data_IF_799846213063
#
_entry.id   IF_799846213063
#
_cell.length_a   1.000
_cell.length_b   1.000
_cell.length_c   1.000
_cell.angle_alpha   90.00
_cell.angle_beta   90.00
_cell.angle_gamma   90.00
#
_symmetry.space_group_name_H-M   'P 1'
#
loop_
_entity.id
_entity.type
_entity.pdbx_description
1 polymer ?
#
# COMPACT_ATOMS: atom_id res chain seq x y z
N UNK A 1 -54.45 -70.01 44.20
CA UNK A 1 -53.54 -69.51 43.73
C UNK A 1 -52.67 -68.35 44.68
N UNK A 2 -51.65 -68.20 45.21
CA UNK A 2 -51.21 -68.22 46.25
C UNK A 2 -50.47 -66.48 45.97
N UNK A 3 -51.01 -65.42 46.61
CA UNK A 3 -50.68 -64.04 46.67
C UNK A 3 -49.59 -63.78 47.76
N UNK A 4 -48.09 -63.40 47.55
CA UNK A 4 -47.39 -63.22 47.97
C UNK A 4 -47.22 -61.50 48.73
N UNK A 5 -47.57 -61.67 49.83
CA UNK A 5 -47.93 -60.10 50.91
C UNK A 5 -46.34 -59.98 50.66
N UNK A 6 -45.65 -58.71 50.15
CA UNK A 6 -44.79 -57.72 50.43
C UNK A 6 -44.99 -56.87 52.08
N UNK A 7 -44.09 -57.09 52.78
CA UNK A 7 -43.89 -56.61 54.03
C UNK A 7 -43.32 -55.33 53.58
N UNK A 8 -43.65 -54.25 53.60
CA UNK A 8 -43.01 -52.93 53.98
C UNK A 8 -42.41 -52.55 55.41
N UNK A 9 -41.27 -52.76 55.28
CA UNK A 9 -40.45 -52.47 56.40
C UNK A 9 -40.37 -50.86 56.29
N UNK A 10 -40.63 -50.07 57.60
CA UNK A 10 -40.79 -48.86 57.55
C UNK A 10 -39.71 -48.28 58.18
N UNK A 11 -38.45 -47.64 57.61
CA UNK A 11 -37.16 -47.29 58.03
C UNK A 11 -37.48 -46.28 58.48
N UNK A 12 -37.71 -45.46 60.09
CA UNK A 12 -37.89 -44.06 60.53
C UNK A 12 -36.32 -43.60 60.56
N UNK A 13 -35.86 -42.93 59.99
CA UNK A 13 -34.84 -42.38 60.29
C UNK A 13 -35.17 -40.92 61.42
N UNK A 14 -34.54 -41.25 62.29
CA UNK A 14 -34.40 -39.77 63.34
C UNK A 14 -33.77 -39.08 62.59
N UNK A 15 -33.87 -37.72 62.04
CA UNK A 15 -32.92 -36.78 61.97
C UNK A 15 -32.42 -36.29 63.57
N UNK A 16 -31.65 -36.78 63.76
CA UNK A 16 -30.84 -35.84 65.11
C UNK A 16 -30.02 -35.14 64.26
N UNK A 17 -30.40 -34.34 64.53
CA UNK A 17 -29.89 -32.32 64.43
C UNK A 17 -28.75 -32.62 65.22
N UNK A 18 -27.72 -33.15 64.93
CA UNK A 18 -26.14 -33.46 65.17
C UNK A 18 -25.57 -32.12 64.68
N UNK A 19 -25.23 -31.27 65.09
CA UNK A 19 -23.78 -30.48 64.84
C UNK A 19 -23.07 -30.49 64.01
N UNK A 20 -22.91 -30.21 62.67
CA UNK A 20 -21.65 -29.96 61.92
C UNK A 20 -20.22 -29.96 62.71
N UNK A 21 -19.59 -30.59 63.27
CA UNK A 21 -18.42 -30.74 63.73
C UNK A 21 -17.55 -30.66 62.64
N UNK A 22 -17.41 -29.27 62.19
CA UNK A 22 -16.12 -29.12 60.77
C UNK A 22 -14.51 -30.15 62.19
N UNK A 23 -14.74 -30.85 61.28
CA UNK A 23 -13.40 -31.33 61.52
C UNK A 23 -12.24 -30.58 60.57
N UNK A 24 -11.75 -29.65 61.56
CA UNK A 24 -10.50 -29.43 60.96
C UNK A 24 -9.73 -30.05 61.11
N UNK A 25 -9.44 -30.86 59.61
CA UNK A 25 -8.02 -31.45 59.58
C UNK A 25 -7.25 -30.67 59.94
N UNK A 26 -6.36 -31.05 61.08
CA UNK A 26 -4.71 -30.65 61.37
C UNK A 26 -3.92 -31.46 60.43
N UNK A 27 -4.06 -30.28 59.71
CA UNK A 27 -2.68 -31.05 58.43
C UNK A 27 -1.78 -31.03 59.00
N UNK A 28 -1.06 -31.82 59.18
CA UNK A 28 0.69 -31.69 60.17
C UNK A 28 1.42 -30.37 59.46
N UNK A 29 2.01 -29.84 60.56
CA UNK A 29 2.83 -29.08 59.83
C UNK A 29 3.84 -29.10 58.82
N UNK A 30 4.40 -30.29 58.71
CA UNK A 30 5.72 -31.01 57.91
C UNK A 30 4.45 -30.80 56.49
N UNK A 31 3.28 -31.37 56.49
CA UNK A 31 2.45 -31.61 55.11
C UNK A 31 2.20 -30.13 55.19
N UNK A 32 1.95 -29.10 55.31
CA UNK A 32 1.82 -27.72 54.87
C UNK A 32 3.17 -27.30 54.14
N UNK A 33 4.37 -27.78 55.07
CA UNK A 33 5.68 -27.13 54.68
C UNK A 33 5.77 -27.77 53.05
N UNK A 34 5.59 -28.85 53.17
CA UNK A 34 5.82 -30.01 51.90
C UNK A 34 4.74 -29.29 50.36
N UNK A 35 4.02 -29.20 50.96
CA UNK A 35 2.98 -28.25 50.25
C UNK A 35 3.14 -26.73 49.18
N UNK A 36 3.86 -26.59 50.44
CA UNK A 36 3.84 -24.97 50.13
C UNK A 36 5.50 -25.08 49.12
N UNK A 37 6.59 -25.54 49.49
CA UNK A 37 7.82 -25.93 49.00
C UNK A 37 7.05 -26.55 47.17
N UNK A 38 6.22 -27.42 47.27
CA UNK A 38 5.94 -28.05 45.95
C UNK A 38 5.02 -26.40 45.27
N UNK A 39 4.71 -25.87 45.31
CA UNK A 39 3.89 -24.82 45.13
C UNK A 39 4.17 -23.97 44.74
N UNK A 40 5.84 -23.34 45.78
CA UNK A 40 6.78 -22.69 45.41
C UNK A 40 7.29 -22.97 44.27
N UNK A 41 8.01 -24.39 43.80
CA UNK A 41 8.82 -24.88 42.98
C UNK A 41 8.23 -24.64 41.54
N UNK A 42 6.86 -25.53 41.54
CA UNK A 42 6.14 -25.27 40.21
C UNK A 42 5.55 -23.98 39.95
N UNK A 43 5.57 -23.08 40.70
CA UNK A 43 5.30 -21.24 40.24
C UNK A 43 6.76 -20.89 39.15
N UNK A 44 8.17 -21.36 40.28
CA UNK A 44 8.97 -20.84 39.65
C UNK A 44 9.70 -21.61 38.29
N UNK A 45 8.96 -23.18 38.39
CA UNK A 45 9.56 -23.71 36.80
C UNK A 45 8.00 -22.83 35.85
N UNK A 46 6.71 -22.80 36.17
CA UNK A 46 6.29 -22.00 35.32
C UNK A 46 6.44 -20.41 35.09
N UNK A 47 7.08 -19.69 35.95
CA UNK A 47 8.25 -18.38 35.91
C UNK A 47 9.17 -18.32 34.57
N UNK A 48 10.14 -19.55 35.10
CA UNK A 48 11.28 -19.78 33.96
C UNK A 48 10.38 -20.20 32.96
N UNK A 49 9.67 -20.98 32.73
CA UNK A 49 9.16 -21.52 31.45
C UNK A 49 8.02 -20.15 30.67
N UNK A 50 8.01 -19.34 31.03
CA UNK A 50 7.25 -18.32 30.57
C UNK A 50 8.58 -17.24 30.30
N UNK A 51 9.65 -16.86 31.36
CA UNK A 51 10.59 -16.05 30.38
C UNK A 51 11.33 -16.87 29.05
N UNK A 52 11.44 -17.55 29.46
CA UNK A 52 12.23 -18.77 28.59
C UNK A 52 11.59 -18.53 27.30
N UNK A 53 10.18 -18.98 27.25
CA UNK A 53 9.17 -19.06 25.88
C UNK A 53 8.89 -17.48 25.76
N UNK A 54 9.29 -16.60 26.20
CA UNK A 54 9.15 -15.14 25.72
C UNK A 54 10.40 -14.58 25.11
N UNK A 55 11.41 -15.42 25.74
CA UNK A 55 12.74 -14.61 25.12
C UNK A 55 13.07 -15.83 23.82
N UNK A 56 12.67 -16.29 23.75
CA UNK A 56 12.59 -17.39 22.39
C UNK A 56 11.38 -17.20 21.23
N UNK A 57 10.51 -16.74 21.87
CA UNK A 57 9.63 -15.96 20.62
C UNK A 57 10.26 -14.53 20.48
N UNK A 58 10.95 -13.57 20.84
CA UNK A 58 11.12 -12.50 20.66
C UNK A 58 12.95 -12.38 19.53
N UNK A 59 13.67 -13.69 20.08
CA UNK A 59 14.70 -14.39 19.15
C UNK A 59 14.02 -14.50 17.76
N UNK A 60 13.03 -15.40 17.70
CA UNK A 60 12.05 -15.80 16.61
C UNK A 60 11.81 -14.87 16.04
N UNK A 61 11.11 -13.27 16.83
CA UNK A 61 10.72 -12.47 16.03
C UNK A 61 11.87 -11.80 15.01
N UNK A 62 12.50 -11.30 15.79
CA UNK A 62 13.61 -10.59 15.56
C UNK A 62 14.49 -11.50 14.11
N UNK A 63 14.65 -12.26 14.72
CA UNK A 63 15.32 -13.51 13.10
C UNK A 63 14.25 -13.57 12.39
N UNK A 64 13.18 -13.32 11.92
CA UNK A 64 12.49 -12.97 11.10
C UNK A 64 12.14 -11.89 10.53
N UNK A 65 12.35 -10.68 11.26
CA UNK A 65 12.52 -9.51 10.69
C UNK A 65 13.76 -9.50 9.88
N UNK A 66 14.89 -9.62 11.05
CA UNK A 66 15.98 -9.08 9.77
C UNK A 66 16.27 -10.09 8.74
N UNK A 67 15.37 -11.87 8.47
CA UNK A 67 15.07 -12.37 7.10
C UNK A 67 14.04 -11.34 6.17
N UNK A 68 13.00 -10.98 7.39
CA UNK A 68 12.06 -10.02 6.02
C UNK A 68 12.89 -8.87 5.07
N UNK A 69 13.32 -8.23 6.07
CA UNK A 69 14.39 -6.88 5.74
C UNK A 69 15.59 -7.45 5.00
N UNK A 70 16.52 -8.32 4.92
CA UNK A 70 17.17 -9.22 4.13
C UNK A 70 16.84 -9.41 2.76
N UNK A 71 16.13 -9.77 2.82
CA UNK A 71 14.78 -10.15 1.34
C UNK A 71 14.46 -9.12 0.92
N UNK A 72 14.01 -8.27 1.58
CA UNK A 72 13.23 -7.06 1.03
C UNK A 72 14.14 -5.83 0.51
N UNK A 73 15.66 -6.09 0.91
CA UNK A 73 16.85 -5.07 0.46
C UNK A 73 17.40 -5.76 -0.51
N UNK A 74 17.62 -7.09 -0.36
CA UNK A 74 17.64 -7.69 -1.74
C UNK A 74 16.79 -7.58 -3.02
N UNK A 75 15.33 -7.62 -3.16
CA UNK A 75 14.46 -7.77 -4.02
C UNK A 75 14.56 -6.05 -4.18
N UNK A 76 14.99 -5.30 -3.52
CA UNK A 76 14.55 -3.52 -3.45
C UNK A 76 15.97 -3.32 -4.56
N UNK A 77 17.11 -3.74 -4.16
CA UNK A 77 18.14 -3.39 -5.19
C UNK A 77 17.99 -3.88 -6.22
N UNK A 78 17.48 -5.56 -6.32
CA UNK A 78 17.04 -6.31 -7.82
C UNK A 78 16.08 -5.38 -8.62
N UNK A 79 14.56 -4.54 -7.87
CA UNK A 79 13.79 -3.65 -8.71
C UNK A 79 14.54 -2.62 -9.11
N UNK A 80 15.69 -2.14 -8.72
CA UNK A 80 16.28 -0.70 -8.96
C UNK A 80 16.85 -0.38 -10.23
N UNK A 81 17.76 -1.76 -9.93
CA UNK A 81 18.56 -2.43 -11.12
C UNK A 81 18.07 -2.68 -12.65
N UNK A 82 16.92 -2.91 -12.22
CA UNK A 82 15.66 -3.54 -13.17
C UNK A 82 14.79 -2.28 -13.83
N UNK A 83 14.54 -1.01 -13.26
CA UNK A 83 14.44 0.21 -13.67
C UNK A 83 14.99 0.76 -15.11
N UNK A 84 14.19 -0.14 -16.20
CA UNK A 84 14.38 -0.19 -17.53
C UNK A 84 13.42 0.64 -18.35
N UNK A 85 12.43 1.24 -17.48
CA UNK A 85 11.47 1.94 -17.87
C UNK A 85 11.84 3.81 -18.50
N UNK A 86 11.52 3.72 -19.74
CA UNK A 86 12.45 4.52 -20.03
C UNK A 86 12.21 6.05 -19.62
N UNK A 87 12.89 7.51 -19.70
CA UNK A 87 12.28 8.64 -19.29
C UNK A 87 10.74 8.94 -19.89
N UNK A 88 9.85 9.73 -18.77
CA UNK A 88 9.13 10.42 -19.59
C UNK A 88 8.66 11.46 -19.40
N UNK A 89 8.48 12.63 -20.15
CA UNK A 89 8.00 14.09 -20.14
C UNK A 89 6.97 14.02 -20.92
N UNK A 90 6.09 14.17 -20.36
CA UNK A 90 4.52 14.66 -21.12
C UNK A 90 3.38 15.43 -20.33
N UNK A 91 2.66 15.65 -21.46
CA UNK A 91 1.24 16.71 -21.01
C UNK A 91 0.02 15.98 -20.51
N UNK A 92 -0.83 16.03 -19.83
CA UNK A 92 -2.49 15.54 -20.29
C UNK A 92 -3.19 16.71 -21.76
N UNK A 93 -4.06 15.54 -22.41
CA UNK A 93 -4.20 15.58 -23.53
C UNK A 93 -5.70 16.09 -23.37
N UNK A 94 -6.61 16.48 -24.24
CA UNK A 94 -8.03 16.59 -24.76
C UNK A 94 -8.15 15.11 -25.55
N UNK A 95 -8.77 14.38 -25.25
CA UNK A 95 -9.10 13.10 -26.29
C UNK A 95 -10.02 13.98 -27.29
N UNK A 96 -9.41 13.50 -28.63
CA UNK A 96 -10.29 14.42 -29.53
C UNK A 96 -10.11 15.14 -30.25
N UNK A 97 -9.03 16.41 -29.00
CA UNK A 97 -8.72 17.70 -29.52
C UNK A 97 -7.42 17.81 -30.75
N UNK A 98 -7.34 18.99 -31.17
CA UNK A 98 -5.45 19.25 -31.11
C UNK A 98 -4.77 18.89 -30.15
N UNK A 99 -3.45 18.28 -30.85
CA UNK A 99 -2.09 17.98 -30.09
C UNK A 99 -1.78 19.20 -29.94
N UNK A 100 -1.72 19.34 -28.33
CA UNK A 100 -1.04 20.44 -27.50
C UNK A 100 0.35 20.53 -28.39
N UNK A 101 0.80 21.64 -28.23
CA UNK A 101 2.79 21.85 -28.50
C UNK A 101 3.27 21.38 -27.59
N UNK A 102 3.28 20.16 -27.65
CA UNK A 102 4.61 19.87 -26.42
C UNK A 102 5.72 20.74 -26.79
N UNK A 103 6.60 20.52 -25.18
CA UNK A 103 8.08 21.01 -24.85
C UNK A 103 8.44 19.96 -25.87
N UNK A 104 9.60 20.64 -26.98
CA UNK A 104 10.36 20.07 -28.03
C UNK A 104 11.19 18.56 -27.19
N UNK A 105 11.03 18.61 -25.70
CA UNK A 105 11.49 17.52 -25.35
C UNK A 105 10.67 16.47 -24.75
N UNK A 106 9.05 16.93 -25.14
CA UNK A 106 8.33 15.82 -24.69
C UNK A 106 8.23 14.52 -25.35
N UNK A 107 8.11 13.62 -24.73
CA UNK A 107 8.42 11.65 -25.01
C UNK A 107 7.31 11.31 -25.56
N UNK A 108 5.78 11.91 -24.53
CA UNK A 108 4.64 11.20 -24.41
C UNK A 108 3.63 12.22 -24.26
N UNK A 109 2.61 11.57 -24.60
CA UNK A 109 1.25 12.04 -24.26
C UNK A 109 0.53 11.15 -22.75
N UNK A 110 -0.13 12.16 -21.89
CA UNK A 110 -0.75 11.57 -21.23
C UNK A 110 -2.13 11.85 -21.30
N UNK A 111 -2.98 10.34 -21.06
CA UNK A 111 -4.20 10.55 -21.04
C UNK A 111 -5.11 9.82 -19.72
N UNK A 112 -6.20 10.56 -19.33
CA UNK A 112 -6.64 10.48 -18.26
C UNK A 112 -8.04 9.58 -18.46
N UNK A 113 -8.07 8.28 -17.84
CA UNK A 113 -8.75 7.22 -18.17
C UNK A 113 -9.51 6.82 -16.51
N UNK A 114 -10.63 6.70 -16.72
CA UNK A 114 -11.77 6.60 -16.09
C UNK A 114 -13.41 5.39 -16.65
N UNK A 115 -13.90 4.74 -15.66
CA UNK A 115 -14.90 4.36 -16.00
C UNK A 115 -16.12 5.46 -16.81
N UNK A 116 -16.53 4.96 -17.91
CA UNK A 116 -17.86 5.91 -18.12
C UNK A 116 -19.23 5.28 -17.58
N UNK A 117 -20.16 5.95 -18.27
CA UNK A 117 -21.29 5.89 -17.84
C UNK A 117 -21.67 4.05 -17.88
N UNK A 118 -21.61 3.40 -19.18
CA UNK A 118 -21.69 1.97 -19.71
C UNK A 118 -21.00 1.13 -18.76
N UNK A 119 -20.54 1.25 -17.57
CA UNK A 119 -19.15 0.52 -17.12
C UNK A 119 -17.85 0.15 -18.05
N UNK A 120 -17.58 0.69 -19.14
CA UNK A 120 -16.48 0.64 -19.58
C UNK A 120 -15.43 1.66 -19.62
N UNK A 121 -14.32 1.35 -20.57
CA UNK A 121 -13.20 2.44 -20.34
C UNK A 121 -13.42 3.80 -20.84
N UNK A 122 -13.45 4.59 -20.55
CA UNK A 122 -13.48 6.07 -20.96
C UNK A 122 -12.47 6.97 -20.73
N UNK A 123 -12.81 7.81 -20.61
CA UNK A 123 -12.21 9.70 -20.18
C UNK A 123 -12.14 9.74 -18.87
N UNK A 124 -11.67 10.24 -18.34
CA UNK A 124 -11.93 10.96 -16.24
C UNK A 124 -11.48 12.21 -17.29
N UNK A 125 -12.71 13.26 -16.73
CA UNK A 125 -12.32 14.45 -16.82
C UNK A 125 -12.15 15.28 -15.85
N UNK A 126 -11.10 16.44 -15.80
CA UNK A 126 -10.80 17.18 -14.59
C UNK A 126 -12.26 17.63 -14.22
N UNK A 127 -12.65 18.26 -12.99
CA UNK A 127 -14.12 19.19 -12.78
C UNK A 127 -13.39 20.50 -13.85
N UNK A 128 -14.53 20.95 -14.41
CA UNK A 128 -14.19 22.19 -15.57
C UNK A 128 -13.42 23.04 -15.11
N UNK A 129 -13.19 23.66 -13.57
CA UNK A 129 -12.43 24.30 -13.31
C UNK A 129 -11.24 24.91 -12.98
N UNK A 130 -10.46 23.48 -13.28
CA UNK A 130 -8.93 23.62 -13.05
C UNK A 130 -8.25 23.02 -14.20
N UNK A 131 -8.56 22.86 -15.76
CA UNK A 131 -7.72 22.07 -16.68
C UNK A 131 -7.85 22.57 -18.03
N UNK A 132 -8.99 23.37 -18.17
CA UNK A 132 -9.08 23.67 -19.66
C UNK A 132 -9.42 22.46 -20.12
N UNK A 133 -9.10 20.86 -19.76
CA UNK A 133 -9.41 19.83 -20.99
C UNK A 133 -10.74 19.62 -20.78
N UNK A 134 -11.66 19.60 -22.35
CA UNK A 134 -12.65 19.30 -22.40
C UNK A 134 -11.80 17.54 -23.40
N UNK A 135 -13.71 16.79 -23.00
CA UNK A 135 -13.61 15.57 -24.07
C UNK A 135 -14.69 16.53 -25.12
N UNK A 136 -13.70 16.45 -26.22
CA UNK A 136 -14.50 16.99 -27.63
C UNK A 136 -15.87 15.73 -27.82
N UNK A 137 -17.04 16.91 -28.30
CA UNK A 137 -18.33 16.02 -28.51
C UNK A 137 -17.63 15.52 -30.04
N UNK A 138 -18.14 13.56 -29.54
CA UNK A 138 -17.57 12.76 -30.76
C UNK A 138 -16.26 12.41 -30.40
N UNK A 139 -15.52 12.18 -29.14
CA UNK A 139 -14.03 12.06 -28.80
C UNK A 139 -14.06 10.42 -29.09
N UNK A 140 -12.70 9.98 -29.77
CA UNK A 140 -12.79 9.26 -30.26
C UNK A 140 -12.50 7.99 -28.69
N UNK A 141 -12.40 6.69 -29.55
CA UNK A 141 -13.06 5.47 -28.01
C UNK A 141 -10.92 5.66 -27.46
N UNK A 142 -11.12 5.30 -26.03
CA UNK A 142 -9.09 5.27 -25.72
C UNK A 142 -8.60 4.59 -26.65
N UNK A 143 -9.06 2.93 -26.93
CA UNK A 143 -8.01 2.67 -28.42
C UNK A 143 -7.79 3.41 -29.54
N UNK A 144 -8.73 3.96 -30.53
CA UNK A 144 -8.74 4.72 -31.32
C UNK A 144 -7.57 6.10 -31.35
N UNK A 145 -7.59 6.80 -29.78
CA UNK A 145 -6.91 7.87 -29.31
C UNK A 145 -5.75 7.28 -29.11
N UNK A 146 -5.31 6.17 -28.93
CA UNK A 146 -3.66 5.48 -28.15
C UNK A 146 -3.14 5.16 -29.79
N UNK A 147 -4.12 5.07 -30.40
CA UNK A 147 -3.19 4.87 -32.29
C UNK A 147 -3.43 6.12 -32.86
N UNK A 148 -3.70 7.13 -32.47
CA UNK A 148 -3.39 8.62 -32.93
C UNK A 148 -2.58 9.06 -32.96
N UNK A 149 -2.11 9.13 -31.11
CA UNK A 149 -0.65 9.05 -30.46
C UNK A 149 0.28 8.42 -30.89
N UNK A 150 0.54 7.42 -31.04
CA UNK A 150 1.27 6.09 -31.67
C UNK A 150 1.68 7.26 -33.23
N UNK A 151 0.66 7.28 -33.52
CA UNK A 151 1.06 7.51 -35.03
C UNK A 151 1.66 9.32 -35.49
N UNK A 152 1.18 9.79 -33.89
CA UNK A 152 2.47 10.62 -33.90
C UNK A 152 3.71 10.83 -32.92
N UNK A 153 3.85 9.61 -32.54
CA UNK A 153 5.15 8.70 -32.81
C UNK A 153 5.44 9.25 -31.34
N UNK A 154 4.53 9.24 -30.75
CA UNK A 154 4.24 9.60 -28.85
C UNK A 154 3.68 8.72 -28.03
N UNK A 155 4.14 8.37 -27.23
CA UNK A 155 3.89 7.44 -25.63
C UNK A 155 2.89 7.61 -25.30
N UNK A 156 2.14 6.68 -24.49
CA UNK A 156 0.80 7.06 -24.27
C UNK A 156 0.87 6.41 -22.96
N UNK A 157 0.98 7.36 -21.75
CA UNK A 157 1.04 7.28 -20.21
C UNK A 157 -0.86 7.11 -19.81
N UNK A 158 -1.09 6.49 -19.18
CA UNK A 158 -2.97 6.58 -18.87
C UNK A 158 -2.50 6.47 -17.43
N UNK A 159 -3.82 7.51 -16.65
CA UNK A 159 -3.69 7.78 -15.61
C UNK A 159 -4.47 7.55 -15.17
N UNK A 160 -4.90 6.32 -14.06
CA UNK A 160 -6.27 5.90 -13.52
C UNK A 160 -6.19 6.04 -11.97
N UNK A 161 -7.23 6.37 -11.39
CA UNK A 161 -7.43 6.77 -10.18
C UNK A 161 -8.12 5.19 -9.58
N UNK A 162 -7.91 4.61 -8.37
CA UNK A 162 -7.97 3.28 -8.04
C UNK A 162 -8.67 3.98 -6.76
N UNK A 163 -10.12 2.89 -6.96
CA UNK A 163 -11.12 3.71 -5.88
C UNK A 163 -11.31 2.48 -4.96
N UNK A 164 -11.26 1.32 -5.57
CA UNK A 164 -11.71 -0.28 -4.63
C UNK A 164 -10.81 -0.25 -3.29
N UNK A 165 -9.52 0.35 -3.03
CA UNK A 165 -8.96 0.96 -1.96
C UNK A 165 -9.35 1.45 -1.40
N UNK A 166 -10.16 2.69 -1.09
CA UNK A 166 -10.34 3.67 -0.51
C UNK A 166 -11.11 3.33 0.27
N UNK A 167 -11.54 3.87 1.71
CA UNK A 167 -11.69 3.85 3.05
C UNK A 167 -12.94 3.49 2.89
N UNK A 168 -13.99 4.22 1.94
CA UNK A 168 -14.93 3.88 1.87
C UNK A 168 -15.76 2.19 1.33
N UNK A 169 -15.00 1.41 0.90
CA UNK A 169 -15.09 0.24 0.35
C UNK A 169 -14.48 -0.33 1.85
N UNK A 170 -13.45 -0.26 2.57
CA UNK A 170 -13.30 -1.06 3.90
C UNK A 170 -14.49 -1.31 4.96
N UNK A 171 -15.48 -0.35 4.70
CA UNK A 171 -16.68 -0.84 5.77
C UNK A 171 -17.59 -1.75 4.41
N UNK A 172 -17.54 -2.18 3.91
CA UNK A 172 -18.27 -3.17 2.53
C UNK A 172 -17.17 -4.30 2.18
N UNK A 173 -16.89 -4.89 2.04
CA UNK A 173 -16.13 -6.04 1.39
C UNK A 173 -16.52 -6.36 0.25
N UNK A 174 -18.70 -6.50 0.07
CA UNK A 174 -19.02 -6.98 -1.12
C UNK A 174 -18.85 -6.41 -2.41
N UNK A 175 -19.14 -4.77 -1.96
CA UNK A 175 -18.60 -3.72 -2.99
C UNK A 175 -17.23 -3.65 -2.79
N UNK A 176 -16.21 -3.71 -2.09
CA UNK A 176 -14.64 -3.82 -2.63
C UNK A 176 -14.29 -4.64 -3.53
N UNK A 177 -15.24 -5.99 -3.11
CA UNK A 177 -14.81 -7.10 -4.59
C UNK A 177 -15.18 -6.98 -5.57
N UNK A 178 -16.58 -6.65 -6.25
CA UNK A 178 -17.18 -6.03 -7.10
C UNK A 178 -16.42 -4.95 -7.78
N UNK A 179 -15.95 -3.74 -7.12
CA UNK A 179 -15.15 -2.43 -7.83
C UNK A 179 -13.75 -2.60 -8.12
N UNK A 180 -13.23 -4.30 -7.18
CA UNK A 180 -11.88 -4.41 -7.64
C UNK A 180 -12.12 -5.03 -8.94
N UNK A 181 -12.77 -6.03 -9.30
CA UNK A 181 -13.19 -6.76 -10.96
C UNK A 181 -13.28 -5.56 -11.55
N UNK A 182 -14.01 -4.56 -11.43
CA UNK A 182 -14.37 -4.07 -12.47
C UNK A 182 -12.77 -2.76 -12.96
N UNK A 183 -12.47 -2.35 -11.86
CA UNK A 183 -11.46 -1.53 -12.34
C UNK A 183 -9.81 -2.17 -13.08
N UNK A 184 -9.71 -4.11 -12.27
CA UNK A 184 -8.99 -4.66 -12.94
C UNK A 184 -9.16 -5.13 -14.22
N UNK A 185 -10.55 -4.83 -14.73
CA UNK A 185 -10.86 -4.85 -15.92
C UNK A 185 -10.75 -3.63 -16.85
N UNK A 186 -11.04 -2.51 -16.79
CA UNK A 186 -10.50 -1.64 -16.82
C UNK A 186 -9.78 -0.74 -17.78
N UNK A 187 -8.48 -1.80 -16.43
CA UNK A 187 -7.21 -1.37 -16.51
C UNK A 187 -6.22 -2.42 -17.61
N UNK A 188 -7.01 -3.43 -17.75
CA UNK A 188 -6.46 -4.49 -18.88
C UNK A 188 -6.97 -4.30 -20.01
N UNK A 189 -8.14 -3.26 -20.54
CA UNK A 189 -8.99 -3.08 -21.16
C UNK A 189 -8.10 -1.91 -21.94
N UNK A 190 -7.06 -0.76 -20.93
CA UNK A 190 -6.46 -0.08 -21.13
C UNK A 190 -5.26 -0.21 -21.93
N UNK A 191 -4.69 -1.30 -21.33
CA UNK A 191 -3.43 -2.12 -21.71
C UNK A 191 -3.71 -2.79 -23.21
N UNK A 192 -5.22 -3.47 -23.34
CA UNK A 192 -5.06 -3.96 -24.83
C UNK A 192 -5.30 -2.95 -25.47
N UNK A 193 -6.04 -1.68 -24.99
CA UNK A 193 -5.98 -0.23 -26.20
C UNK A 193 -4.31 -0.05 -26.60
N UNK A 194 -3.05 -0.40 -26.10
CA UNK A 194 -2.05 0.19 -26.56
C UNK A 194 -1.42 0.71 -25.67
N UNK A 195 -1.91 1.41 -24.58
CA UNK A 195 -1.44 2.25 -23.58
C UNK A 195 0.08 1.61 -22.75
N UNK A 196 1.21 2.64 -23.35
CA UNK A 196 2.66 1.72 -23.31
C UNK A 196 2.46 2.08 -21.45
N UNK A 197 2.10 3.09 -20.62
CA UNK A 197 1.99 3.01 -19.64
C UNK A 197 1.10 3.07 -18.57
N UNK A 198 0.84 2.63 -17.31
CA UNK A 198 -0.11 2.78 -16.28
C UNK A 198 0.62 3.65 -15.08
N UNK A 199 -0.69 4.79 -14.97
CA UNK A 199 0.08 5.64 -13.72
C UNK A 199 -1.17 5.53 -12.98
N UNK A 200 -1.27 4.88 -12.00
CA UNK A 200 -2.09 4.14 -10.70
C UNK A 200 -2.28 5.63 -9.76
N UNK A 201 -3.20 6.12 -9.26
CA UNK A 201 -3.28 7.60 -8.68
C UNK A 201 -4.36 6.58 -7.38
N UNK A 202 -4.72 7.12 -6.01
CA UNK A 202 -5.00 6.67 -4.80
C UNK A 202 -4.50 5.63 -4.46
N UNK A 203 -3.51 4.79 -4.34
CA UNK A 203 -3.11 3.51 -3.90
C UNK A 203 -2.27 4.46 -2.33
N UNK A 204 -3.51 3.25 -1.56
CA UNK A 204 -3.23 3.82 0.03
C UNK A 204 -1.80 3.05 0.39
N UNK A 205 -1.14 3.81 1.21
CA UNK A 205 0.26 3.78 1.67
C UNK A 205 0.59 4.16 2.91
N UNK A 206 1.60 4.04 3.56
CA UNK A 206 2.18 5.00 4.68
C UNK A 206 2.09 4.13 5.96
N UNK A 207 1.44 2.65 5.89
CA UNK A 207 1.45 1.30 7.19
C UNK A 207 1.68 0.13 6.50
N UNK A 208 1.67 -1.08 7.34
CA UNK A 208 1.74 -1.77 7.14
C UNK A 208 -0.07 -2.75 6.50
N UNK A 209 -0.82 -2.32 6.71
CA UNK A 209 -1.72 -2.87 6.55
C UNK A 209 -2.31 -2.40 5.12
N UNK A 210 -2.13 -0.59 5.32
CA UNK A 210 -2.45 -0.23 3.34
C UNK A 210 -1.54 -0.70 2.71
N UNK A 211 -0.10 -0.53 2.41
CA UNK A 211 0.87 -1.08 2.14
C UNK A 211 0.01 -2.78 1.72
N UNK A 212 -0.18 -3.83 2.53
CA UNK A 212 -0.36 -4.71 2.11
C UNK A 212 -1.88 -4.84 1.40
N UNK A 213 -2.39 -4.32 1.10
CA UNK A 213 -3.86 -3.86 0.29
C UNK A 213 -3.02 -3.56 -0.52
N UNK A 214 -2.83 -2.41 -0.87
CA UNK A 214 -1.91 -2.06 -2.47
C UNK A 214 -1.27 -3.04 -3.27
N UNK A 215 -0.46 -3.55 -2.31
CA UNK A 215 0.10 -5.04 -2.94
C UNK A 215 -0.55 -5.83 -3.34
N UNK A 216 -1.35 -6.30 -2.83
CA UNK A 216 -2.51 -7.33 -3.35
C UNK A 216 -2.67 -7.23 -4.36
N UNK A 217 -3.78 -5.55 -4.90
CA UNK A 217 -4.12 -5.24 -5.54
C UNK A 217 -2.99 -5.34 -7.01
N UNK A 218 -1.74 -4.69 -6.57
CA UNK A 218 -0.83 -4.57 -7.78
C UNK A 218 -0.63 -5.72 -8.40
N UNK A 219 -0.12 -6.59 -7.58
CA UNK A 219 0.55 -8.14 -8.14
C UNK A 219 -0.57 -8.80 -9.00
N UNK A 220 -1.82 -8.40 -8.11
CA UNK A 220 -3.15 -8.93 -9.60
C UNK A 220 -2.82 -8.41 -10.63
N UNK A 221 -2.87 -7.18 -10.70
CA UNK A 221 -2.73 -6.44 -11.56
C UNK A 221 -1.54 -6.86 -12.49
N UNK A 222 -0.45 -6.32 -12.15
CA UNK A 222 1.25 -7.01 -12.81
C UNK A 222 0.42 -8.43 -13.47
N UNK A 223 0.04 -9.14 -12.91
CA UNK A 223 -0.12 -10.55 -13.46
C UNK A 223 -0.75 -10.56 -14.85
N UNK A 224 -2.43 -9.66 -14.51
CA UNK A 224 -3.03 -9.08 -15.67
C UNK A 224 -2.71 -8.64 -16.62
N UNK A 225 -1.32 -7.86 -16.70
CA UNK A 225 -0.70 -7.10 -17.65
C UNK A 225 0.70 -7.89 -17.88
N UNK A 226 1.19 -9.21 -17.85
CA UNK A 226 2.20 -9.46 -18.02
C UNK A 226 2.22 -9.84 -20.12
N UNK A 227 1.18 -10.31 -20.00
CA UNK A 227 1.79 -10.10 -21.90
C UNK A 227 1.45 -8.89 -23.05
N UNK A 228 1.23 -7.65 -21.58
CA UNK A 228 0.74 -6.18 -22.51
C UNK A 228 2.08 -5.84 -22.81
N UNK A 229 3.31 -5.97 -22.36
CA UNK A 229 4.44 -5.05 -22.37
C UNK A 229 4.24 -3.63 -21.43
N UNK A 230 2.53 -3.54 -21.09
CA UNK A 230 2.42 -2.25 -20.30
C UNK A 230 2.92 -2.03 -19.27
N UNK A 231 3.86 -0.82 -18.77
CA UNK A 231 4.88 -0.79 -17.52
C UNK A 231 3.39 0.17 -16.75
N UNK A 232 3.50 -0.31 -15.34
CA UNK A 232 2.77 -0.31 -14.56
C UNK A 232 3.63 0.95 -13.60
N UNK A 233 3.04 1.91 -13.13
CA UNK A 233 3.73 3.05 -12.11
C UNK A 233 2.63 2.83 -11.01
N UNK A 234 2.94 3.79 -9.89
CA UNK A 234 1.91 3.96 -9.26
C UNK A 234 2.52 5.59 -8.19
N UNK A 235 1.52 6.58 -8.38
CA UNK A 235 1.86 8.29 -7.52
C UNK A 235 1.88 7.75 -6.14
N UNK A 236 2.37 8.20 -5.48
CA UNK A 236 2.95 8.06 -4.49
C UNK A 236 3.04 9.58 -3.48
N UNK A 237 2.22 10.17 -2.58
CA UNK A 237 2.52 11.66 -1.91
C UNK A 237 3.86 11.24 -0.97
N UNK A 238 3.74 12.62 -0.78
CA UNK A 238 5.15 12.98 -0.16
C UNK A 238 5.26 12.06 1.11
N UNK A 239 4.56 11.79 2.20
CA UNK A 239 4.37 11.38 3.15
C UNK A 239 5.21 10.06 3.04
N UNK A 240 4.37 9.10 2.08
CA UNK A 240 4.78 7.88 1.75
C UNK A 240 6.63 7.65 1.91
N UNK A 241 7.57 8.97 1.67
CA UNK A 241 8.65 8.63 1.77
C UNK A 241 9.18 9.19 2.63
N UNK A 242 8.78 9.42 3.80
CA UNK A 242 8.86 9.55 5.44
C UNK A 242 9.89 8.49 6.04
N UNK A 243 10.86 8.85 6.81
CA UNK A 243 11.32 7.57 6.84
C UNK A 243 10.59 7.13 8.61
N UNK A 244 10.08 6.00 8.58
CA UNK A 244 9.53 4.96 9.86
C UNK A 244 10.13 5.15 10.78
N UNK A 245 9.46 5.54 12.16
CA UNK A 245 9.85 5.27 13.26
C UNK A 245 10.97 3.88 13.45
N UNK A 246 12.47 3.85 13.55
CA UNK A 246 13.22 2.50 13.83
C UNK A 246 13.34 2.31 12.16
N UNK A 247 13.15 2.51 11.35
CA UNK A 247 13.71 2.25 10.15
C UNK A 247 15.00 2.43 10.02
N UNK A 248 15.89 1.46 9.48
CA UNK A 248 17.26 1.57 9.41
C UNK A 248 17.66 2.13 8.04
N UNK A 249 18.29 3.35 7.95
CA UNK A 249 18.72 3.84 6.11
C UNK A 249 19.85 2.89 5.92
N UNK A 250 19.79 2.42 4.96
CA UNK A 250 21.02 1.68 4.38
C UNK A 250 21.95 2.67 4.18
N UNK A 251 23.12 2.02 4.37
CA UNK A 251 24.21 2.96 4.12
C UNK A 251 24.34 4.07 2.98
N UNK A 252 23.72 3.57 1.71
CA UNK A 252 23.73 4.31 0.44
C UNK A 252 23.17 5.80 0.76
N UNK A 253 22.14 6.54 1.85
CA UNK A 253 21.34 6.98 2.09
C UNK A 253 22.10 7.85 3.38
N UNK A 254 23.30 7.03 4.15
CA UNK A 254 23.30 7.52 5.29
C UNK A 254 24.76 9.38 5.34
N UNK A 255 24.40 9.49 4.17
CA UNK A 255 25.78 10.37 3.74
C UNK A 255 25.47 11.36 3.63
N UNK A 256 24.25 12.13 3.79
CA UNK A 256 23.72 13.44 3.47
C UNK A 256 22.86 14.48 4.29
N UNK A 257 23.07 14.01 5.68
CA UNK A 257 22.41 14.69 6.74
C UNK A 257 23.18 16.22 6.79
N UNK A 258 23.44 17.08 5.83
CA UNK A 258 23.99 18.30 5.50
C UNK A 258 23.21 19.56 5.19
N UNK A 259 21.74 19.27 5.31
CA UNK A 259 20.77 20.54 5.23
C UNK A 259 20.14 20.83 6.89
N UNK A 260 20.79 21.56 7.53
CA UNK A 260 20.09 22.15 8.75
C UNK A 260 18.40 22.42 8.61
N UNK A 261 17.56 22.10 8.99
CA UNK A 261 16.25 22.69 8.82
C UNK A 261 15.51 21.94 7.59
N UNK A 262 15.95 20.94 6.48
CA UNK A 262 15.23 21.06 5.66
C UNK A 262 15.12 19.38 5.50
N UNK A 263 13.18 19.11 5.46
CA UNK A 263 13.46 17.54 5.59
C UNK A 263 13.65 16.59 4.91
N UNK A 264 13.83 15.64 5.32
CA UNK A 264 14.43 14.54 4.23
C UNK A 264 13.68 13.59 3.58
N UNK A 265 13.17 13.30 2.56
CA UNK A 265 12.58 12.19 2.23
C UNK A 265 13.38 10.98 1.96
N UNK A 266 13.70 10.13 3.02
CA UNK A 266 14.52 9.28 2.93
C UNK A 266 13.76 7.69 3.37
N UNK A 267 12.79 8.29 3.77
CA UNK A 267 12.29 6.87 4.23
C UNK A 267 12.00 5.66 2.76
N UNK A 268 12.71 4.44 2.54
CA UNK A 268 12.45 3.41 1.70
C UNK A 268 11.65 1.91 1.84
N UNK A 269 10.80 2.18 2.87
CA UNK A 269 9.90 1.14 3.32
C UNK A 269 8.93 0.77 2.38
N UNK A 270 8.10 1.70 2.08
CA UNK A 270 7.01 2.00 1.35
C UNK A 270 7.38 1.75 -0.17
N UNK A 271 8.16 3.02 -0.62
CA UNK A 271 8.77 2.90 -1.66
C UNK A 271 9.08 2.05 -2.61
N UNK A 272 10.12 1.25 -1.68
CA UNK A 272 11.08 0.08 -1.87
C UNK A 272 9.67 -1.15 -2.35
N UNK A 273 8.84 -1.53 -1.20
CA UNK A 273 7.74 -2.48 -1.81
C UNK A 273 6.84 -2.15 -2.57
N UNK A 274 6.42 -1.27 -3.29
CA UNK A 274 5.87 -0.68 -4.22
C UNK A 274 6.47 -0.81 -5.57
N UNK A 275 7.92 -0.42 -5.36
CA UNK A 275 9.12 -1.15 -6.30
C UNK A 275 9.22 -2.66 -6.76
N UNK A 276 9.11 -3.35 -5.79
CA UNK A 276 8.85 -4.51 -5.76
C UNK A 276 7.88 -5.47 -6.46
N UNK A 277 6.82 -5.02 -7.42
CA UNK A 277 5.63 -4.97 -8.01
C UNK A 277 5.57 -4.31 -9.70
N UNK A 278 6.16 -3.00 -8.96
CA UNK A 278 5.62 -2.04 -9.84
C UNK A 278 7.22 -1.60 -10.39
N UNK A 279 7.07 -1.15 -11.81
CA UNK A 279 7.97 -0.64 -12.76
C UNK A 279 8.58 0.39 -12.64
N UNK A 280 8.03 1.59 -12.02
CA UNK A 280 8.51 2.78 -11.19
C UNK A 280 7.57 3.55 -10.64
N UNK A 281 7.89 4.48 -9.88
CA UNK A 281 7.20 5.52 -9.03
C UNK A 281 7.18 6.93 -9.51
N UNK A 282 5.79 7.36 -9.27
CA UNK A 282 5.85 9.19 -9.55
C UNK A 282 5.76 9.48 -7.69
N UNK A 283 6.08 10.67 -7.78
CA UNK A 283 5.80 11.63 -6.36
C UNK A 283 4.70 12.96 -7.14
N UNK A 284 3.62 12.22 -6.15
CA UNK A 284 2.65 13.37 -6.38
C UNK A 284 2.86 14.64 -5.75
N UNK A 285 2.84 15.15 -6.91
CA UNK A 285 2.96 16.71 -6.23
C UNK A 285 1.89 18.19 -6.75
N UNK A 286 0.71 17.22 -7.41
CA UNK A 286 -0.60 17.90 -7.63
C UNK A 286 -1.21 18.87 -7.05
N UNK A 287 -1.19 18.82 -5.38
CA UNK A 287 -1.64 19.44 -4.17
C UNK A 287 -0.74 20.69 -4.15
N UNK A 288 0.40 20.44 -3.95
CA UNK A 288 1.59 21.09 -3.93
C UNK A 288 1.66 22.88 -4.72
N UNK A 289 1.55 24.08 -4.29
CA UNK A 289 1.49 25.12 -5.08
C UNK A 289 3.40 25.00 -5.66
N UNK A 290 3.83 25.91 -6.22
CA UNK A 290 4.94 26.47 -6.26
C UNK A 290 5.92 26.47 -5.61
N UNK A 291 5.64 26.70 -4.23
CA UNK A 291 6.74 27.52 -3.34
C UNK A 291 6.59 26.55 -2.45
N UNK A 292 5.68 25.53 -1.93
CA UNK A 292 5.58 24.63 -1.51
C UNK A 292 6.25 22.97 -1.99
N UNK A 293 5.99 23.13 -3.66
CA UNK A 293 6.88 22.39 -4.18
C UNK A 293 8.33 22.65 -4.29
N UNK A 294 9.25 23.99 -4.53
CA UNK A 294 10.48 23.92 -3.90
C UNK A 294 11.21 23.27 -2.78
N UNK A 295 10.52 23.46 -1.81
CA UNK A 295 11.31 23.05 -0.64
C UNK A 295 10.42 21.37 -0.33
N UNK A 296 9.72 20.91 -1.07
CA UNK A 296 9.27 19.49 -1.33
C UNK A 296 11.00 18.78 -1.88
N UNK A 297 10.61 19.56 -3.31
CA UNK A 297 11.66 19.29 -4.11
C UNK A 297 13.07 18.81 -3.93
N UNK A 298 13.71 19.84 -2.65
CA UNK A 298 15.09 20.06 -2.28
C UNK A 298 15.16 18.83 -1.37
N UNK A 299 14.27 18.63 -0.41
CA UNK A 299 14.08 17.33 0.21
C UNK A 299 13.98 16.16 -0.59
N UNK A 300 13.30 16.01 -1.70
CA UNK A 300 13.61 14.57 -2.38
C UNK A 300 14.62 14.86 -3.54
N UNK A 301 15.45 15.32 -3.48
CA UNK A 301 16.69 15.58 -4.37
C UNK A 301 17.73 13.72 -4.82
N UNK A 302 18.14 13.55 -3.69
CA UNK A 302 18.68 12.24 -3.46
C UNK A 302 17.67 10.97 -4.00
N UNK A 303 16.25 10.92 -3.17
CA UNK A 303 15.51 10.02 -3.25
C UNK A 303 15.15 9.90 -4.77
N UNK A 304 14.72 11.13 -5.41
CA UNK A 304 14.64 11.17 -7.08
C UNK A 304 15.48 10.62 -7.97
N UNK A 305 16.80 10.74 -7.82
CA UNK A 305 17.83 10.05 -8.46
C UNK A 305 17.84 8.66 -8.13
N UNK A 306 17.75 8.29 -7.08
CA UNK A 306 17.81 6.67 -6.65
C UNK A 306 17.01 6.03 -6.94
N UNK A 307 15.54 6.38 -6.68
CA UNK A 307 14.62 5.93 -7.66
C UNK A 307 13.93 5.79 -8.77
N UNK A 308 14.96 6.78 -9.43
CA UNK A 308 14.48 7.24 -10.76
C UNK A 308 13.27 8.09 -10.80
N UNK A 309 12.52 8.47 -9.74
CA UNK A 309 10.86 9.37 -9.48
C UNK A 309 10.99 10.11 -10.58
N UNK A 310 9.18 9.61 -10.94
CA UNK A 310 9.08 10.64 -11.71
C UNK A 310 8.22 11.77 -11.29
N UNK A 311 8.08 13.16 -11.29
CA UNK A 311 6.70 13.63 -10.50
C UNK A 311 5.75 14.11 -11.72
N UNK A 312 4.39 14.17 -11.06
CA UNK A 312 3.56 14.10 -11.23
C UNK A 312 2.79 15.54 -11.03
N UNK A 313 2.74 16.18 -11.51
CA UNK A 313 2.59 18.03 -11.16
C UNK A 313 0.90 18.63 -11.85
N UNK A 314 0.71 19.63 -11.02
CA UNK A 314 -0.97 20.06 -11.91
C UNK A 314 -0.46 20.85 -13.39
N UNK A 315 0.67 21.58 -12.81
CA UNK A 315 0.71 22.41 -13.94
C UNK A 315 1.73 23.01 -14.15
N UNK A 316 2.35 24.13 -14.59
CA UNK A 316 3.55 24.49 -15.47
C UNK A 316 4.55 25.13 -14.55
N UNK A 317 3.27 25.61 -13.42
CA UNK A 317 4.83 26.24 -12.14
C UNK A 317 5.21 25.81 -11.76
N UNK A 318 4.84 24.21 -11.46
CA UNK A 318 5.45 23.57 -10.73
C UNK A 318 6.62 22.82 -11.25
N UNK A 319 6.25 22.42 -12.57
CA UNK A 319 7.09 21.84 -13.64
C UNK A 319 8.04 22.72 -14.01
N UNK A 320 8.07 24.19 -13.69
CA UNK A 320 9.46 24.98 -13.82
C UNK A 320 10.37 25.00 -12.75
N UNK A 321 9.34 24.90 -11.46
CA UNK A 321 10.28 24.79 -10.51
C UNK A 321 10.73 23.67 -10.16
N UNK A 322 10.43 22.23 -10.90
CA UNK A 322 10.81 20.91 -10.78
C UNK A 322 12.07 21.08 -11.58
N UNK A 323 11.83 21.74 -13.20
CA UNK A 323 13.28 22.24 -14.00
C UNK A 323 14.33 22.61 -13.19
N UNK A 324 13.88 23.64 -12.56
CA UNK A 324 14.83 24.32 -11.49
C UNK A 324 15.82 23.78 -10.87
N UNK A 325 15.35 23.01 -10.20
CA UNK A 325 15.87 21.41 -9.94
C UNK A 325 16.66 20.63 -10.05
N UNK A 326 16.57 20.57 -11.84
CA UNK A 326 16.99 19.66 -12.14
C UNK A 326 16.55 18.30 -12.28
N UNK A 327 15.04 18.10 -11.97
CA UNK A 327 13.79 16.96 -11.79
C UNK A 327 13.16 16.62 -13.10
N UNK A 328 13.52 16.54 -14.31
CA UNK A 328 12.97 16.19 -15.81
C UNK A 328 12.34 15.18 -16.28
N UNK A 329 11.96 14.43 -15.31
CA UNK A 329 10.84 13.08 -15.79
C UNK A 329 9.80 13.77 -14.64
N UNK A 330 8.55 14.20 -15.80
CA UNK A 330 7.36 14.88 -15.56
C UNK A 330 6.54 14.17 -16.20
N UNK A 331 5.13 14.55 -14.93
CA UNK A 331 4.24 14.08 -15.94
C UNK A 331 2.95 15.52 -15.40
N UNK A 332 2.61 16.26 -16.45
CA UNK A 332 1.65 17.31 -16.25
C UNK A 332 0.82 16.87 -16.80
N UNK A 333 -0.20 16.83 -14.85
CA UNK A 333 -1.49 16.45 -14.98
C UNK A 333 -2.29 16.67 -13.98
N UNK A 334 -3.18 17.33 -14.69
CA UNK A 334 -4.13 18.40 -13.79
C UNK A 334 -4.69 17.80 -12.54
N UNK A 335 -5.45 17.94 -11.33
CA UNK A 335 -5.58 17.09 -10.31
C UNK A 335 -6.81 16.71 -10.56
N UNK A 336 -7.19 15.75 -10.18
CA UNK A 336 -8.69 15.30 -10.13
C UNK A 336 -9.11 14.89 -9.22
N UNK A 337 -10.56 15.80 -8.68
CA UNK A 337 -10.88 15.76 -6.85
C UNK A 337 -11.41 13.96 -7.07
#
# INVERSE_FOLDING_TARGET
MRSKKTSFVRVSRRYSAGATRRSRLRISRNVRRRAAVTVAVCLAVVAVALIWGSALKRRSDAYHAGLEADAWTASTQAALRQITVPDFRGGAISPGGELPRLPADASGAVIMLSENPDGQLGYAFPTAATAGLTVAEGAPTPEAEVGRLHRAGLRVLGVFRVQCLDDVYRADPAAAVLRRGVELSLLTSAARAGVDELLLLGIPCGNDDADARALDFLRELKQLLADSGTALGVALPADAFVRAEGETVPDAFAQDSTGAGIVQYTGWRTPGRMLSVCDYLALDLRTADSDSAGELLRGFRFTYARYALRLLVADAAVSETADAHGMRRQIVCPATD
#
